data_IF_378526158201
#
_entry.id   IF_378526158201
#
_cell.length_a   1.000
_cell.length_b   1.000
_cell.length_c   1.000
_cell.angle_alpha   90.00
_cell.angle_beta   90.00
_cell.angle_gamma   90.00
#
_symmetry.space_group_name_H-M   'P 1'
#
loop_
_entity.id
_entity.type
_entity.pdbx_description
1 polymer ?
#
# COMPACT_ATOMS: atom_id res chain seq x y z
N UNK A 1 -17.54 10.78 27.40
CA UNK A 1 -16.73 11.20 26.32
C UNK A 1 -16.90 11.44 25.24
N UNK A 2 -18.06 11.15 24.20
CA UNK A 2 -18.53 11.15 22.88
C UNK A 2 -17.43 12.18 22.52
N UNK A 3 -16.26 11.76 21.88
CA UNK A 3 -15.45 12.84 20.67
C UNK A 3 -16.06 12.90 19.51
N UNK A 4 -17.24 13.73 18.97
CA UNK A 4 -18.03 14.10 18.12
C UNK A 4 -17.06 14.13 17.10
N UNK A 5 -17.70 12.74 15.89
CA UNK A 5 -16.74 12.94 14.78
C UNK A 5 -17.11 13.95 14.14
N UNK A 6 -15.96 14.33 14.01
CA UNK A 6 -15.84 15.88 12.92
C UNK A 6 -16.45 15.48 11.30
N UNK A 7 -17.32 15.90 10.65
CA UNK A 7 -17.41 15.32 9.46
C UNK A 7 -16.58 15.87 8.70
N UNK A 8 -15.24 14.69 8.31
CA UNK A 8 -14.13 15.40 7.54
C UNK A 8 -14.44 16.10 5.47
N UNK A 9 -14.71 17.27 5.98
CA UNK A 9 -15.28 17.78 4.53
C UNK A 9 -13.94 17.45 3.01
N UNK A 10 -14.84 17.34 2.36
CA UNK A 10 -14.31 17.12 0.68
C UNK A 10 -12.53 18.47 0.96
N UNK A 11 -13.00 19.55 1.14
CA UNK A 11 -11.84 20.49 1.12
C UNK A 11 -10.97 19.83 2.22
N UNK A 12 -10.82 18.74 2.77
CA UNK A 12 -9.68 18.20 4.15
C UNK A 12 -9.33 17.04 3.16
N UNK A 13 -9.80 16.88 2.19
CA UNK A 13 -9.41 15.43 1.83
C UNK A 13 -8.53 15.57 0.76
N UNK A 14 -8.94 17.25 0.15
CA UNK A 14 -8.16 17.76 -1.35
C UNK A 14 -6.79 18.01 -0.28
N UNK A 15 -6.94 18.85 0.72
CA UNK A 15 -5.40 19.02 1.44
C UNK A 15 -4.54 18.01 1.31
N UNK A 16 -5.09 17.05 2.07
CA UNK A 16 -4.42 15.90 2.14
C UNK A 16 -3.55 15.36 1.47
N UNK A 17 -4.25 14.87 0.16
CA UNK A 17 -3.97 14.65 -1.24
C UNK A 17 -2.83 15.87 -1.59
N UNK A 18 -2.79 17.23 -1.90
CA UNK A 18 -1.55 18.03 -2.05
C UNK A 18 -0.62 17.76 -0.94
N UNK A 19 -1.07 17.74 0.37
CA UNK A 19 0.28 17.32 1.39
C UNK A 19 1.52 16.27 0.93
N UNK A 20 0.08 14.89 0.47
CA UNK A 20 1.00 13.68 0.19
C UNK A 20 1.77 14.43 -1.29
N UNK A 21 1.29 14.99 -1.98
CA UNK A 21 2.29 15.28 -3.89
C UNK A 21 3.77 16.27 -2.89
N UNK A 22 3.41 16.73 -2.54
CA UNK A 22 4.45 17.50 -1.38
C UNK A 22 5.34 16.90 -0.91
N UNK A 23 4.98 15.88 -0.08
CA UNK A 23 6.17 15.10 0.35
C UNK A 23 6.60 14.19 -0.69
N UNK A 24 6.32 13.59 -1.67
CA UNK A 24 6.56 12.93 -2.57
C UNK A 24 7.43 13.99 -3.84
N UNK A 25 7.43 15.26 -4.01
CA UNK A 25 8.21 16.34 -4.46
C UNK A 25 9.39 16.48 -3.59
N UNK A 26 9.55 16.73 -2.27
CA UNK A 26 10.52 16.61 -1.61
C UNK A 26 11.02 15.23 -1.65
N UNK A 27 10.59 14.22 -0.98
CA UNK A 27 11.47 13.16 -1.40
C UNK A 27 12.23 12.80 -2.52
N UNK A 28 11.44 12.93 -3.36
CA UNK A 28 12.42 13.21 -5.14
C UNK A 28 12.97 13.82 -5.11
N UNK A 29 13.31 15.07 -4.45
CA UNK A 29 14.34 15.97 -4.78
C UNK A 29 15.69 15.72 -3.65
N UNK A 30 15.25 15.29 -2.54
CA UNK A 30 16.65 15.03 -1.28
C UNK A 30 16.99 13.97 -1.84
N UNK A 31 16.41 12.81 -1.94
CA UNK A 31 17.54 11.71 -2.64
C UNK A 31 18.04 11.50 -3.87
N UNK A 32 16.92 12.01 -4.97
CA UNK A 32 18.00 12.22 -6.53
C UNK A 32 19.19 13.32 -6.02
N UNK A 33 18.60 14.47 -5.41
CA UNK A 33 19.81 15.46 -5.13
C UNK A 33 20.97 14.71 -4.62
N UNK A 34 21.19 14.36 -4.13
CA UNK A 34 22.74 14.05 -3.01
C UNK A 34 22.82 12.90 -3.89
N UNK A 35 22.21 11.82 -4.56
CA UNK A 35 22.77 11.08 -5.48
C UNK A 35 23.55 11.40 -7.05
N UNK A 36 22.40 12.34 -7.25
CA UNK A 36 23.01 13.02 -8.58
C UNK A 36 24.02 13.76 -7.87
N UNK A 37 24.07 14.59 -7.27
CA UNK A 37 25.26 15.65 -6.56
C UNK A 37 26.60 14.75 -6.39
N UNK A 38 26.23 13.58 -5.45
CA UNK A 38 27.67 12.49 -5.64
C UNK A 38 28.28 12.19 -6.88
N UNK A 39 27.40 11.36 -7.69
CA UNK A 39 27.82 10.84 -8.81
C UNK A 39 28.24 12.23 -9.87
N UNK A 40 28.08 12.86 -9.88
CA UNK A 40 28.64 13.64 -10.75
C UNK A 40 29.88 14.93 -9.98
N UNK A 41 29.96 14.79 -8.79
CA UNK A 41 31.15 16.03 -8.05
C UNK A 41 31.03 17.37 -8.48
N UNK A 42 29.40 17.15 -7.79
CA UNK A 42 29.07 19.09 -8.07
C UNK A 42 28.91 19.42 -6.64
N UNK A 43 30.12 20.24 -6.04
CA UNK A 43 29.74 21.05 -4.96
C UNK A 43 28.98 22.15 -4.55
N UNK A 44 28.09 22.49 -5.52
CA UNK A 44 26.88 23.84 -5.78
C UNK A 44 25.91 23.79 -6.72
N UNK A 45 24.82 23.54 -5.73
CA UNK A 45 23.06 23.45 -6.82
C UNK A 45 23.15 24.93 -7.34
N UNK A 46 23.26 26.02 -7.28
CA UNK A 46 22.64 27.01 -7.27
C UNK A 46 22.90 27.24 -8.97
N UNK A 47 23.52 26.38 -9.71
CA UNK A 47 23.41 26.28 -11.37
C UNK A 47 23.53 25.37 -11.93
N UNK A 48 22.33 24.28 -11.52
CA UNK A 48 21.73 23.08 -12.29
C UNK A 48 20.67 23.71 -13.41
N UNK A 49 20.75 23.26 -15.02
CA UNK A 49 19.82 24.13 -15.58
C UNK A 49 18.42 22.87 -15.73
N UNK A 50 17.68 23.42 -16.11
CA UNK A 50 16.28 22.74 -16.37
C UNK A 50 16.43 21.61 -17.18
N UNK A 51 17.51 21.10 -17.82
CA UNK A 51 18.03 19.94 -18.73
C UNK A 51 18.69 18.99 -17.37
N UNK A 52 19.15 19.39 -16.17
CA UNK A 52 19.66 18.78 -15.41
C UNK A 52 18.80 18.18 -14.35
N UNK A 53 18.11 18.97 -14.25
CA UNK A 53 16.77 18.54 -13.57
C UNK A 53 15.69 17.10 -14.68
N UNK A 54 15.27 17.55 -15.39
CA UNK A 54 15.25 16.52 -16.25
C UNK A 54 15.66 15.11 -15.91
N UNK A 55 17.00 15.37 -16.14
CA UNK A 55 18.15 14.02 -16.42
C UNK A 55 18.12 13.55 -14.85
N UNK A 56 18.39 14.37 -13.89
CA UNK A 56 17.95 13.75 -12.63
C UNK A 56 16.56 12.58 -12.48
N UNK A 57 15.31 12.92 -12.67
CA UNK A 57 14.22 12.95 -12.56
C UNK A 57 14.28 11.68 -13.83
N UNK A 58 14.52 11.38 -14.25
CA UNK A 58 14.70 9.92 -15.66
C UNK A 58 14.96 8.75 -14.79
N UNK A 59 15.58 9.03 -13.90
CA UNK A 59 16.27 7.41 -13.51
C UNK A 59 15.83 6.87 -11.89
N UNK A 60 14.23 7.54 -11.59
CA UNK A 60 13.96 6.85 -10.68
C UNK A 60 13.84 5.94 -10.56
N UNK A 61 14.10 4.70 -9.92
CA UNK A 61 14.01 3.13 -10.02
C UNK A 61 12.95 2.88 -9.12
N UNK A 62 12.21 1.66 -9.73
CA UNK A 62 10.49 1.39 -9.45
C UNK A 62 10.57 1.20 -7.72
N UNK A 63 11.82 0.45 -7.01
CA UNK A 63 11.99 0.57 -5.81
C UNK A 63 11.90 1.61 -4.80
N UNK A 64 12.43 2.31 -5.80
CA UNK A 64 12.39 3.85 -4.52
C UNK A 64 10.92 4.62 -4.89
N UNK A 65 9.62 4.48 -6.02
CA UNK A 65 8.29 4.79 -6.18
C UNK A 65 7.83 3.46 -4.56
N UNK A 66 8.40 2.55 -4.78
CA UNK A 66 7.58 1.58 -4.04
C UNK A 66 8.28 2.04 -2.07
N UNK A 67 9.21 2.63 -1.95
CA UNK A 67 9.50 2.80 -0.66
C UNK A 67 8.83 4.23 -0.28
N UNK A 68 8.44 4.99 -1.32
CA UNK A 68 8.14 6.40 -0.88
C UNK A 68 6.57 5.89 -0.85
N UNK A 69 6.32 5.31 -1.68
CA UNK A 69 4.79 4.70 -1.32
C UNK A 69 4.45 4.28 0.08
N UNK A 70 5.31 3.23 0.38
CA UNK A 70 5.11 2.47 1.92
C UNK A 70 5.22 3.82 2.89
N UNK A 71 5.66 4.20 2.56
CA UNK A 71 6.35 5.60 3.72
C UNK A 71 4.73 6.50 3.68
N UNK A 72 4.52 6.76 2.24
CA UNK A 72 3.45 7.80 2.61
C UNK A 72 2.08 6.82 3.13
N UNK A 73 1.67 5.73 2.93
CA UNK A 73 0.61 4.81 3.23
C UNK A 73 0.99 4.55 4.95
N UNK A 74 1.79 4.53 5.66
CA UNK A 74 2.24 4.64 7.36
C UNK A 74 1.72 6.05 7.92
N UNK A 75 2.33 6.92 7.12
CA UNK A 75 2.17 8.38 7.52
C UNK A 75 0.82 9.13 7.44
N UNK A 76 -0.21 8.44 6.08
CA UNK A 76 -1.47 8.80 5.93
C UNK A 76 -2.63 7.93 5.91
N UNK A 77 -2.13 6.75 6.80
CA UNK A 77 -3.29 5.53 7.08
C UNK A 77 -4.77 6.04 6.54
N UNK A 78 -5.53 6.88 7.58
CA UNK A 78 -6.64 6.47 7.25
C UNK A 78 -7.60 7.15 5.61
N UNK A 79 -6.14 8.08 4.90
CA UNK A 79 -6.60 8.38 3.46
C UNK A 79 -6.57 7.53 3.03
N UNK A 80 -5.07 6.93 2.95
CA UNK A 80 -4.81 5.58 1.80
C UNK A 80 -5.61 3.89 2.37
N UNK A 81 -5.88 4.19 3.25
CA UNK A 81 -6.86 3.10 3.24
C UNK A 81 -8.22 2.78 2.34
N UNK A 82 -8.52 4.19 2.17
CA UNK A 82 -9.71 4.63 1.58
C UNK A 82 -9.79 5.04 0.39
N UNK A 83 -8.41 5.89 -0.07
CA UNK A 83 -8.11 6.26 -1.14
C UNK A 83 -6.54 5.53 -2.16
N UNK A 84 -6.86 4.24 -1.45
CA UNK A 84 -5.46 3.88 -2.44
C UNK A 84 -5.49 3.93 -3.63
N UNK A 85 -5.75 3.74 -4.43
CA UNK A 85 -5.72 4.03 -6.56
C UNK A 85 -5.28 6.16 -6.30
N UNK A 86 -6.29 6.47 -5.54
CA UNK A 86 -5.58 7.90 -5.40
C UNK A 86 -3.84 8.23 -4.88
N UNK A 87 -3.33 7.59 -3.69
CA UNK A 87 -2.18 7.39 -3.34
C UNK A 87 -1.23 6.90 -4.66
N UNK A 88 -1.73 5.68 -4.93
CA UNK A 88 -0.84 5.35 -5.62
C UNK A 88 -0.72 6.00 -6.97
N UNK A 89 -1.79 6.15 -7.47
CA UNK A 89 -1.55 7.69 -8.80
C UNK A 89 -0.47 8.89 -8.30
N UNK A 90 -0.94 9.54 -7.12
CA UNK A 90 0.19 10.78 -7.01
C UNK A 90 1.66 10.37 -6.48
N UNK A 91 1.83 9.05 -6.27
CA UNK A 91 3.52 8.53 -5.60
C UNK A 91 4.18 8.09 -7.30
N UNK A 92 3.03 7.37 -7.79
CA UNK A 92 3.89 7.00 -9.57
C UNK A 92 3.78 7.81 -10.74
N UNK A 93 2.36 8.77 -10.84
CA UNK A 93 2.57 10.08 -11.91
C UNK A 93 3.62 11.12 -10.92
N UNK A 94 3.40 11.41 -9.85
CA UNK A 94 4.10 12.87 -9.40
C UNK A 94 3.45 13.57 -9.83
N UNK A 95 1.94 13.74 -9.66
CA UNK A 95 1.24 14.16 -10.45
C UNK A 95 -0.10 14.43 -9.19
N UNK A 96 -0.61 15.91 -9.19
CA UNK A 96 -1.87 15.89 -8.25
C UNK A 96 -2.75 16.80 -8.99
N UNK A 97 -3.73 16.23 -9.24
CA UNK A 97 -5.33 17.30 -9.58
C UNK A 97 -6.09 17.43 -8.61
N UNK A 98 -6.20 18.65 -7.94
CA UNK A 98 -7.11 18.80 -6.51
C UNK A 98 -8.24 18.93 -7.23
N UNK A 99 -8.84 19.37 -8.67
CA UNK A 99 -10.42 19.22 -8.97
C UNK A 99 -10.78 17.97 -9.17
N UNK A 100 -9.98 17.09 -9.83
CA UNK A 100 -9.95 15.59 -9.99
C UNK A 100 -10.46 14.86 -8.88
N UNK A 101 -9.95 14.89 -7.47
CA UNK A 101 -10.00 14.32 -6.59
C UNK A 101 -11.46 15.25 -6.19
N UNK A 102 -11.14 16.18 -5.96
CA UNK A 102 -13.12 16.85 -5.44
C UNK A 102 -14.04 16.32 -6.35
N UNK A 103 -13.74 15.89 -7.54
CA UNK A 103 -15.17 15.81 -8.66
C UNK A 103 -14.93 13.87 -8.13
N UNK A 104 -13.97 12.99 -7.94
CA UNK A 104 -13.86 12.13 -7.50
C UNK A 104 -14.92 11.98 -6.14
N UNK A 105 -14.32 12.53 -4.82
CA UNK A 105 -14.90 12.33 -3.61
C UNK A 105 -16.41 12.76 -3.69
N UNK A 106 -17.04 13.50 -4.65
CA UNK A 106 -18.32 14.37 -4.54
C UNK A 106 -18.68 13.12 -5.38
N UNK A 107 -18.57 12.52 -6.41
CA UNK A 107 -19.55 11.59 -6.87
C UNK A 107 -19.26 10.48 -6.58
N UNK A 108 -18.02 9.95 -5.61
CA UNK A 108 -18.24 8.93 -4.70
C UNK A 108 -19.26 8.69 -3.59
N UNK A 109 -19.24 10.05 -2.82
CA UNK A 109 -21.12 10.42 -1.95
C UNK A 109 -22.01 10.21 -2.13
N UNK A 110 -22.17 10.79 -3.71
CA UNK A 110 -23.49 10.75 -4.23
C UNK A 110 -24.14 8.99 -5.30
N UNK A 111 -22.56 8.17 -5.05
CA UNK A 111 -22.72 7.13 -6.23
C UNK A 111 -22.40 5.91 -5.35
N UNK A 112 -22.56 5.90 -3.68
CA UNK A 112 -22.13 4.67 -2.98
C UNK A 112 -22.47 3.22 -3.83
N UNK A 113 -21.17 2.49 -3.72
CA UNK A 113 -20.79 0.90 -4.40
C UNK A 113 -21.52 -0.22 -2.97
N UNK A 114 -22.39 -0.86 -3.60
CA UNK A 114 -22.42 -1.79 -3.35
C UNK A 114 -21.87 -3.69 -3.69
N UNK A 115 -21.44 -3.34 -4.17
CA UNK A 115 -20.40 -4.99 -4.77
C UNK A 115 -19.06 -4.30 -5.24
N UNK A 116 -17.82 -5.70 -4.89
CA UNK A 116 -16.43 -5.26 -5.02
C UNK A 116 -16.26 -5.03 -6.79
N UNK A 117 -17.07 -5.46 -7.42
CA UNK A 117 -16.66 -5.24 -9.16
C UNK A 117 -17.03 -2.97 -8.95
N UNK A 118 -18.20 -3.02 -8.30
CA UNK A 118 -18.69 -1.36 -8.64
C UNK A 118 -17.42 -0.49 -7.89
N UNK A 119 -16.87 -0.76 -7.03
CA UNK A 119 -15.97 -0.48 -6.30
C UNK A 119 -14.61 0.00 -7.15
N UNK A 120 -14.58 -1.35 -7.47
CA UNK A 120 -12.94 -1.37 -8.21
C UNK A 120 -13.21 -0.35 -9.48
N UNK A 121 -14.75 -0.02 -10.12
CA UNK A 121 -15.30 0.92 -10.98
C UNK A 121 -15.29 2.54 -10.51
N UNK A 122 -15.05 2.85 -9.60
CA UNK A 122 -15.05 3.88 -8.98
C UNK A 122 -13.68 4.19 -8.55
N UNK A 123 -12.98 3.10 -8.07
CA UNK A 123 -11.17 3.38 -8.19
C UNK A 123 -10.69 4.03 -9.40
N UNK A 124 -11.31 3.31 -11.20
CA UNK A 124 -10.66 3.96 -11.92
C UNK A 124 -11.14 5.22 -12.34
N UNK A 125 -12.52 5.97 -11.70
CA UNK A 125 -13.01 7.49 -12.04
C UNK A 125 -12.00 8.29 -11.59
N UNK A 126 -10.95 8.22 -10.80
CA UNK A 126 -10.37 9.08 -10.24
C UNK A 126 -9.13 9.11 -11.03
N UNK A 127 -9.02 8.21 -11.85
CA UNK A 127 -7.96 7.85 -13.08
C UNK A 127 -8.41 8.68 -13.99
N UNK A 128 -9.73 8.53 -14.41
CA UNK A 128 -10.39 9.13 -15.73
C UNK A 128 -10.25 10.69 -15.56
N UNK A 129 -11.05 11.11 -14.01
CA UNK A 129 -10.59 12.60 -13.86
C UNK A 129 -9.47 13.41 -14.32
N UNK A 130 -8.58 12.88 -13.18
CA UNK A 130 -7.22 12.87 -13.39
C UNK A 130 -6.44 13.05 -15.04
N UNK A 131 -6.68 12.04 -15.56
CA UNK A 131 -6.54 11.93 -17.13
C UNK A 131 -7.33 13.04 -17.99
N UNK A 132 -8.37 13.65 -17.61
CA UNK A 132 -9.27 14.36 -18.34
C UNK A 132 -9.10 16.13 -17.87
N UNK A 133 -8.14 16.61 -16.64
CA UNK A 133 -7.42 17.40 -16.30
C UNK A 133 -6.45 17.24 -16.66
N UNK A 134 -5.62 16.46 -17.32
CA UNK A 134 -3.98 16.16 -17.90
C UNK A 134 -4.39 16.74 -19.44
N UNK A 135 -5.56 16.23 -19.94
CA UNK A 135 -6.02 16.52 -21.38
C UNK A 135 -7.34 16.94 -21.69
N UNK A 136 -7.55 18.20 -21.27
CA UNK A 136 -8.46 18.61 -21.72
C UNK A 136 -10.03 18.87 -22.75
N UNK A 137 -8.82 18.52 -23.85
CA UNK A 137 -9.33 18.81 -25.19
C UNK A 137 -9.27 17.53 -25.44
N UNK A 138 -9.36 16.53 -24.85
CA UNK A 138 -9.55 14.76 -25.16
C UNK A 138 -11.07 14.68 -25.70
N UNK A 139 -10.97 14.13 -26.92
CA UNK A 139 -12.73 13.46 -27.18
C UNK A 139 -12.65 12.51 -26.41
N UNK A 140 -14.00 12.20 -26.98
CA UNK A 140 -15.03 11.19 -25.71
C UNK A 140 -14.66 10.21 -26.16
N UNK A 141 -14.35 9.45 -27.15
CA UNK A 141 -13.54 8.20 -27.64
C UNK A 141 -12.36 7.87 -27.02
N UNK A 142 -11.57 8.84 -26.87
CA UNK A 142 -9.67 8.55 -26.33
C UNK A 142 -10.16 8.62 -24.89
N UNK A 143 -11.26 8.57 -24.29
CA UNK A 143 -11.68 9.35 -23.12
C UNK A 143 -12.25 7.72 -22.59
N UNK A 144 -12.94 7.30 -23.37
CA UNK A 144 -13.98 5.95 -23.32
C UNK A 144 -12.86 5.00 -23.54
N UNK A 145 -11.94 4.93 -24.18
CA UNK A 145 -11.11 3.93 -24.68
C UNK A 145 -10.03 4.22 -23.28
N UNK A 146 -9.68 5.07 -22.77
CA UNK A 146 -8.74 4.94 -21.43
C UNK A 146 -9.52 4.66 -20.57
N UNK A 147 -10.91 4.87 -20.19
CA UNK A 147 -11.70 4.28 -19.06
C UNK A 147 -11.78 3.10 -19.20
N UNK A 148 -12.07 2.27 -20.58
CA UNK A 148 -11.97 1.10 -20.11
C UNK A 148 -10.70 0.02 -20.61
N UNK A 149 -9.59 0.80 -20.35
CA UNK A 149 -8.21 0.12 -20.49
C UNK A 149 -7.90 0.26 -18.61
N UNK A 150 -7.96 1.23 -18.47
CA UNK A 150 -8.37 1.53 -16.76
C UNK A 150 -8.75 0.54 -16.08
N UNK A 151 -10.06 0.55 -16.37
CA UNK A 151 -11.13 -0.60 -15.69
C UNK A 151 -10.40 -2.03 -16.02
N UNK A 152 -9.67 -2.20 -16.76
CA UNK A 152 -9.52 -4.01 -17.38
C UNK A 152 -8.37 -4.10 -16.82
N UNK A 153 -7.25 -3.36 -16.39
CA UNK A 153 -6.23 -3.50 -15.66
C UNK A 153 -6.21 -3.79 -14.03
N UNK A 154 -7.09 -2.55 -13.38
CA UNK A 154 -7.57 -2.49 -12.33
C UNK A 154 -8.68 -3.99 -11.84
N UNK A 155 -9.17 -4.17 -13.06
CA UNK A 155 -9.81 -5.89 -12.67
C UNK A 155 -8.82 -7.16 -12.79
N UNK A 156 -7.71 -7.45 -13.41
CA UNK A 156 -7.30 -7.96 -13.78
C UNK A 156 -6.77 -8.04 -12.63
N UNK A 157 -5.95 -6.52 -11.97
CA UNK A 157 -5.37 -6.60 -10.74
C UNK A 157 -5.73 -7.01 -9.38
N UNK A 158 -6.62 -6.96 -9.60
CA UNK A 158 -7.87 -7.30 -8.34
C UNK A 158 -7.73 -8.70 -8.22
N UNK A 159 -8.06 -9.22 -9.57
CA UNK A 159 -7.73 -10.83 -9.65
C UNK A 159 -7.09 -12.02 -9.23
N UNK A 160 -5.65 -10.87 -9.73
CA UNK A 160 -4.48 -11.70 -9.26
C UNK A 160 -4.14 -11.10 -7.33
N UNK A 161 -4.79 -10.25 -6.68
CA UNK A 161 -4.58 -10.13 -5.64
C UNK A 161 -5.48 -11.02 -4.72
N UNK A 162 -6.84 -11.43 -5.57
CA UNK A 162 -7.83 -12.65 -4.78
C UNK A 162 -7.48 -14.04 -5.01
N UNK A 163 -6.08 -14.02 -6.32
CA UNK A 163 -5.52 -14.87 -6.57
C UNK A 163 -4.29 -15.48 -5.20
N UNK A 164 -3.49 -14.04 -5.23
CA UNK A 164 -2.33 -14.37 -4.19
C UNK A 164 -2.78 -14.12 -2.71
N UNK A 165 -3.63 -13.55 -2.09
CA UNK A 165 -4.70 -13.76 -1.33
C UNK A 165 -4.94 -15.65 -0.78
N UNK A 166 -5.24 -16.06 -1.52
CA UNK A 166 -5.96 -17.53 -1.39
C UNK A 166 -4.74 -18.38 -1.32
N UNK A 167 -3.49 -18.35 -1.73
CA UNK A 167 -2.03 -19.26 -2.11
C UNK A 167 -1.28 -18.86 -0.82
N UNK A 168 -1.22 -17.18 -0.26
CA UNK A 168 -1.50 -17.01 1.45
C UNK A 168 -1.86 -17.61 2.27
N UNK A 169 -3.30 -17.49 2.21
CA UNK A 169 -3.70 -18.09 3.12
C UNK A 169 -3.76 -19.81 3.33
N UNK A 170 -3.84 -20.76 2.03
CA UNK A 170 -3.60 -21.76 2.57
C UNK A 170 -1.59 -22.19 3.04
N UNK A 171 -0.60 -21.33 2.67
CA UNK A 171 0.40 -21.23 3.61
C UNK A 171 0.50 -21.46 4.27
N UNK A 172 0.06 -19.61 5.33
CA UNK A 172 -0.58 -20.05 6.58
C UNK A 172 -1.24 -20.77 7.22
N UNK A 173 -2.23 -21.49 6.57
CA UNK A 173 -2.88 -22.74 7.24
C UNK A 173 -2.07 -23.95 7.48
N UNK A 174 -0.93 -24.25 6.14
CA UNK A 174 -0.29 -24.70 6.26
C UNK A 174 0.87 -25.21 7.44
N UNK A 175 1.14 -23.91 7.63
CA UNK A 175 2.45 -23.44 8.46
C UNK A 175 1.72 -23.38 9.66
N UNK A 176 0.35 -23.13 10.05
CA UNK A 176 -0.46 -23.01 11.65
C UNK A 176 -0.69 -24.75 11.96
N UNK A 177 -0.46 -25.47 10.98
CA UNK A 177 -0.90 -26.80 10.84
C UNK A 177 -0.11 -27.76 11.57
N UNK A 178 1.27 -27.59 10.94
CA UNK A 178 2.84 -27.86 11.68
C UNK A 178 2.99 -27.26 13.02
N UNK A 179 2.97 -25.77 13.08
CA UNK A 179 3.05 -25.57 14.73
C UNK A 179 1.90 -26.22 15.56
N UNK A 180 0.67 -26.49 15.17
CA UNK A 180 0.06 -27.50 16.46
C UNK A 180 0.54 -28.88 16.28
N UNK A 181 1.20 -29.65 15.49
CA UNK A 181 1.44 -31.06 15.35
C UNK A 181 2.91 -30.71 16.32
N UNK A 182 3.98 -29.87 15.92
CA UNK A 182 4.77 -29.73 16.78
C UNK A 182 4.60 -29.30 18.06
N UNK A 183 3.73 -28.67 18.79
CA UNK A 183 3.17 -28.42 19.45
C UNK A 183 2.33 -29.88 20.30
N UNK A 184 1.99 -30.58 19.76
CA UNK A 184 1.44 -31.68 20.13
C UNK A 184 2.74 -32.93 20.53
N UNK A 185 3.49 -32.91 19.84
CA UNK A 185 4.65 -33.76 19.81
C UNK A 185 5.73 -33.27 20.83
N UNK A 186 5.49 -32.24 21.24
CA UNK A 186 6.55 -31.96 22.68
C UNK A 186 5.36 -31.90 23.78
N UNK A 187 4.43 -31.59 23.47
CA UNK A 187 3.39 -32.03 25.21
C UNK A 187 3.53 -32.95 25.15
N UNK A 188 3.67 -34.37 24.36
CA UNK A 188 3.86 -35.56 24.60
C UNK A 188 4.99 -36.10 25.13
N UNK A 189 6.35 -35.66 24.48
CA UNK A 189 7.40 -35.94 24.96
C UNK A 189 7.57 -35.43 26.39
N UNK A 190 6.88 -34.40 26.35
CA UNK A 190 7.07 -33.86 28.42
C UNK A 190 6.02 -34.68 29.21
N UNK A 191 4.80 -35.04 29.20
CA UNK A 191 3.99 -35.89 29.42
C UNK A 191 4.98 -37.25 29.49
N UNK A 192 5.81 -38.03 28.84
CA UNK A 192 6.44 -38.92 29.19
C UNK A 192 7.53 -38.86 29.99
N UNK A 193 8.31 -37.55 29.62
CA UNK A 193 9.24 -37.42 31.30
C UNK A 193 8.93 -37.17 32.33
N UNK A 194 7.62 -36.21 31.97
CA UNK A 194 6.68 -36.49 33.36
C UNK A 194 6.63 -37.48 34.29
N UNK A 195 5.91 -38.72 33.72
CA UNK A 195 5.68 -39.78 33.99
C UNK A 195 6.75 -40.75 34.38
N UNK A 196 7.85 -40.69 33.87
CA UNK A 196 9.14 -41.41 33.70
C UNK A 196 9.88 -40.80 35.37
N UNK A 197 9.62 -39.67 35.59
CA UNK A 197 9.87 -39.01 36.78
C UNK A 197 9.51 -39.33 38.02
N UNK A 198 7.82 -38.96 38.06
CA UNK A 198 6.69 -39.90 38.73
C UNK A 198 7.51 -41.28 39.50
N UNK A 199 7.29 -42.14 38.55
CA UNK A 199 7.61 -43.80 38.34
C UNK A 199 9.39 -44.13 39.10
N UNK A 200 9.80 -43.50 38.96
CA UNK A 200 11.43 -43.04 39.08
C UNK A 200 11.28 -42.64 41.39
N UNK A 201 10.44 -41.86 40.97
CA UNK A 201 10.26 -41.54 42.74
C UNK A 201 9.48 -42.31 43.69
N UNK A 202 8.17 -43.03 42.70
CA UNK A 202 7.67 -43.85 43.07
C UNK A 202 8.51 -44.99 43.67
N UNK A 203 9.49 -45.22 42.87
CA UNK A 203 10.67 -46.66 43.23
C UNK A 203 11.22 -46.26 44.47
N UNK A 204 11.81 -45.16 44.71
CA UNK A 204 12.58 -44.37 46.00
C UNK A 204 12.10 -44.23 46.67
N UNK A 205 10.44 -44.14 46.91
CA UNK A 205 9.75 -44.53 47.92
C UNK A 205 9.19 -45.48 48.56
N UNK A 206 9.11 -46.08 47.77
CA UNK A 206 8.86 -47.39 47.87
C UNK A 206 10.39 -48.47 48.67
N UNK A 207 11.04 -48.06 48.72
CA UNK A 207 12.35 -48.57 48.90
C UNK A 207 12.73 -49.86 48.74
N UNK A 208 12.22 -50.05 47.22
CA UNK A 208 13.30 -51.27 46.20
C UNK A 208 14.30 -50.21 45.96
N UNK A 209 15.39 -50.71 46.65
CA UNK A 209 16.78 -50.41 46.38
C UNK A 209 16.85 -51.37 45.59
N UNK A 210 17.28 -51.77 44.40
CA UNK A 210 18.47 -53.11 44.31
C UNK A 210 19.67 -52.76 44.25
#
# INVERSE_FOLDING_TARGET
MNKSNKKVGTDDIVKEGEAILKKCREYMKDRHLDTYMKDNNIKNVKKMGKDDYNKMYSNISEKDYESLHKKIVEEHKQFASVYAIVVRSIVYSNEFYSEALRRYVNHLTNNPWNTKKEFVERQAEFLVYSFREKYPRCGTSQLAEYKQRVLKGLLEEDKKFDEMAKETTEIVNKEWEGIIDDRRERLHQLLTQMKKKEEQEEKLKSGVLV
#
